data_IF_347538023548
#
_entry.id   IF_347538023548
#
_cell.length_a   1.000
_cell.length_b   1.000
_cell.length_c   1.000
_cell.angle_alpha   90.00
_cell.angle_beta   90.00
_cell.angle_gamma   90.00
#
_symmetry.space_group_name_H-M   'P 1'
#
loop_
_entity.id
_entity.type
_entity.pdbx_description
1 polymer ?
#
# COMPACT_ATOMS: atom_id res chain seq x y z
N UNK A 1 -18.13 -21.93 -26.93
CA UNK A 1 -17.91 -20.35 -26.76
C UNK A 1 -18.11 -20.36 -25.45
N UNK A 2 -16.75 -20.30 -24.79
CA UNK A 2 -17.05 -20.21 -23.83
C UNK A 2 -16.42 -18.44 -23.31
N UNK A 3 -17.40 -17.95 -22.47
CA UNK A 3 -17.02 -15.93 -22.19
C UNK A 3 -16.18 -16.65 -20.78
N UNK A 4 -15.20 -16.21 -20.79
CA UNK A 4 -14.44 -15.95 -19.42
C UNK A 4 -14.17 -14.95 -19.34
N UNK A 5 -15.27 -14.23 -18.47
CA UNK A 5 -15.44 -13.10 -17.68
C UNK A 5 -14.91 -13.16 -16.99
N UNK A 6 -13.48 -12.37 -16.28
CA UNK A 6 -12.93 -12.42 -14.85
C UNK A 6 -13.84 -11.72 -14.10
N UNK A 7 -14.65 -12.09 -13.26
CA UNK A 7 -15.20 -11.96 -12.37
C UNK A 7 -14.14 -10.93 -11.10
N UNK A 8 -14.00 -9.46 -11.63
CA UNK A 8 -13.78 -8.81 -9.95
C UNK A 8 -14.28 -9.25 -8.67
N UNK A 9 -13.45 -10.17 -8.08
CA UNK A 9 -14.10 -11.36 -6.76
C UNK A 9 -14.05 -10.08 -5.18
N UNK A 10 -14.49 -9.83 -4.49
CA UNK A 10 -14.86 -8.45 -3.61
C UNK A 10 -13.04 -8.25 -2.72
N UNK A 11 -12.90 -7.49 -3.44
CA UNK A 11 -12.06 -6.46 -2.38
C UNK A 11 -12.86 -5.86 -1.63
N UNK A 12 -13.09 -6.05 -0.45
CA UNK A 12 -14.00 -5.05 0.78
C UNK A 12 -13.41 -3.85 0.25
N UNK A 13 -14.20 -3.00 0.21
CA UNK A 13 -13.75 -1.50 -0.14
C UNK A 13 -13.52 -0.64 1.22
N UNK A 14 -12.33 -1.24 1.37
CA UNK A 14 -11.43 -0.05 2.29
C UNK A 14 -11.10 1.08 1.65
N UNK A 15 -11.56 2.21 1.70
CA UNK A 15 -11.11 3.33 0.56
C UNK A 15 -9.61 3.82 1.13
N UNK A 16 -8.60 3.06 1.10
CA UNK A 16 -7.69 3.27 1.52
C UNK A 16 -7.38 5.16 1.10
N UNK A 17 -7.03 6.09 2.29
CA UNK A 17 -7.06 7.24 2.41
C UNK A 17 -5.88 7.60 1.12
N UNK A 18 -6.00 8.38 0.65
CA UNK A 18 -5.16 9.04 -1.01
C UNK A 18 -4.82 7.99 -1.72
N UNK A 19 -5.52 6.77 -1.58
CA UNK A 19 -5.47 5.78 -2.92
C UNK A 19 -5.68 6.41 -4.76
N UNK A 20 -5.94 7.31 -4.67
CA UNK A 20 -6.00 7.41 -6.04
C UNK A 20 -5.09 8.49 -6.43
N UNK A 21 -4.46 9.62 -5.36
CA UNK A 21 -3.14 10.25 -5.72
C UNK A 21 -1.95 9.49 -5.51
N UNK A 22 -1.95 8.06 -4.89
CA UNK A 22 -0.78 7.37 -5.02
C UNK A 22 -0.86 6.80 -6.32
N UNK A 23 -1.58 6.02 -6.78
CA UNK A 23 -1.86 5.19 -7.65
C UNK A 23 -1.76 6.09 -9.13
N UNK A 24 -2.02 7.66 -9.11
CA UNK A 24 -1.72 8.42 -10.61
C UNK A 24 0.35 8.99 -10.00
N UNK A 25 0.43 9.06 -9.06
CA UNK A 25 2.09 9.16 -8.70
C UNK A 25 2.82 7.98 -9.62
N UNK A 26 2.14 6.46 -8.78
CA UNK A 26 2.60 5.59 -9.58
C UNK A 26 3.08 4.82 -11.11
N UNK A 27 1.59 5.49 -11.60
CA UNK A 27 1.54 5.27 -12.66
C UNK A 27 1.98 6.18 -13.98
N UNK A 28 2.66 7.67 -13.40
CA UNK A 28 3.66 8.69 -13.70
C UNK A 28 5.08 7.96 -13.73
N UNK A 29 5.40 7.54 -12.92
CA UNK A 29 6.79 6.72 -12.74
C UNK A 29 7.21 5.42 -13.02
N UNK A 30 5.92 4.78 -13.64
CA UNK A 30 6.06 3.66 -14.08
C UNK A 30 6.09 3.53 -15.80
N UNK A 31 5.63 4.97 -15.94
CA UNK A 31 5.20 5.44 -17.65
C UNK A 31 6.62 5.42 -18.57
N UNK A 32 6.35 5.05 -20.15
CA UNK A 32 7.48 4.50 -20.23
C UNK A 32 8.33 6.00 -20.92
N UNK A 33 7.40 7.04 -20.80
CA UNK A 33 8.52 8.66 -20.83
C UNK A 33 8.91 8.83 -19.43
N UNK A 34 9.07 8.19 -18.26
CA UNK A 34 9.45 9.00 -16.92
C UNK A 34 9.81 10.13 -17.58
N UNK A 35 9.23 11.29 -16.49
CA UNK A 35 9.73 13.04 -16.48
C UNK A 35 9.24 13.01 -15.00
N UNK A 36 10.28 13.39 -14.36
CA UNK A 36 10.07 13.80 -12.59
C UNK A 36 9.19 15.21 -12.87
N UNK A 37 9.69 16.26 -13.57
CA UNK A 37 9.20 17.38 -13.53
C UNK A 37 7.18 17.36 -13.64
N UNK A 38 6.88 16.30 -14.37
CA UNK A 38 5.87 15.93 -14.74
C UNK A 38 5.45 15.07 -13.48
N UNK A 39 5.92 14.39 -12.76
CA UNK A 39 5.62 13.39 -11.81
C UNK A 39 5.53 14.25 -10.60
N UNK A 40 5.84 15.08 -10.18
CA UNK A 40 6.54 16.68 -8.98
C UNK A 40 5.15 16.84 -8.82
N UNK A 41 4.23 17.42 -9.46
CA UNK A 41 3.07 17.87 -9.02
C UNK A 41 1.98 16.95 -8.47
N UNK A 42 1.95 15.81 -8.87
CA UNK A 42 1.15 14.16 -8.66
C UNK A 42 1.97 13.80 -7.34
N UNK A 43 3.25 13.88 -7.09
CA UNK A 43 3.81 13.66 -5.38
C UNK A 43 3.31 14.63 -4.47
N UNK A 44 3.98 15.95 -5.09
CA UNK A 44 2.67 17.41 -4.35
C UNK A 44 1.24 16.98 -3.60
N UNK A 45 0.32 16.41 -4.55
CA UNK A 45 -0.89 16.23 -4.32
C UNK A 45 -1.04 15.32 -3.19
N UNK A 46 -0.80 14.15 -3.36
CA UNK A 46 -0.14 12.88 -2.86
C UNK A 46 -0.06 13.15 -1.07
N UNK A 47 1.50 14.44 -1.03
CA UNK A 47 1.53 14.42 0.48
C UNK A 47 0.29 15.56 0.99
N UNK A 48 -0.12 16.22 -0.02
CA UNK A 48 -1.07 17.14 0.75
C UNK A 48 -2.29 16.09 1.02
N UNK A 49 -2.54 15.01 0.54
CA UNK A 49 -3.66 14.20 0.85
C UNK A 49 -3.37 13.84 2.54
N UNK A 50 -1.99 13.20 2.29
CA UNK A 50 -1.72 12.73 3.40
C UNK A 50 -1.86 13.35 5.08
N UNK A 51 -1.53 14.64 4.45
CA UNK A 51 -1.03 15.63 5.41
C UNK A 51 -2.77 16.27 6.22
N UNK A 52 -3.54 16.22 4.92
CA UNK A 52 -5.16 16.37 5.37
C UNK A 52 -5.41 15.09 6.24
N UNK A 53 -5.04 14.29 5.97
CA UNK A 53 -6.13 12.97 6.12
C UNK A 53 -5.18 12.37 7.45
N UNK A 54 -4.36 13.14 8.35
CA UNK A 54 -3.32 12.17 9.24
C UNK A 54 -3.01 10.88 9.05
N UNK A 55 -2.59 10.50 7.98
CA UNK A 55 -2.35 9.46 7.80
C UNK A 55 -0.93 8.45 7.89
N UNK A 56 -1.35 8.41 9.32
CA UNK A 56 -0.06 7.99 10.24
C UNK A 56 0.65 6.70 9.95
N UNK A 57 0.54 5.94 9.38
CA UNK A 57 1.04 4.73 8.88
C UNK A 57 0.19 4.28 7.43
N UNK A 58 0.75 4.11 6.26
CA UNK A 58 0.04 3.40 5.21
C UNK A 58 0.70 1.68 5.38
N UNK A 59 0.21 0.88 5.83
CA UNK A 59 0.72 -0.40 6.23
C UNK A 59 -0.20 -1.29 5.05
N UNK A 60 0.64 -1.33 4.16
CA UNK A 60 0.15 -2.19 3.44
C UNK A 60 -0.36 -3.95 3.24
N UNK A 61 0.10 -4.23 4.36
CA UNK A 61 -0.20 -5.52 5.33
C UNK A 61 -1.51 -5.21 6.34
N UNK A 62 -2.95 -5.64 6.40
CA UNK A 62 -3.28 -5.85 7.42
C UNK A 62 -2.74 -5.94 8.84
N UNK A 63 -3.08 -5.33 10.09
CA UNK A 63 -1.95 -5.73 11.25
C UNK A 63 -2.60 -6.78 11.72
N UNK A 64 -1.37 -7.58 11.15
CA UNK A 64 -1.58 -8.86 11.96
C UNK A 64 -1.67 -8.31 12.97
N UNK A 65 -2.62 -8.91 14.06
CA UNK A 65 -2.82 -8.42 15.39
C UNK A 65 -1.40 -8.71 16.30
N UNK A 66 -1.71 -7.62 17.60
CA UNK A 66 -0.83 -7.40 18.11
C UNK A 66 -0.93 -9.14 19.28
N UNK A 67 -0.48 -9.76 18.50
CA UNK A 67 0.30 -11.46 19.41
C UNK A 67 0.98 -12.43 18.25
N UNK A 68 2.53 -11.88 18.70
CA UNK A 68 3.61 -12.41 18.69
C UNK A 68 4.21 -11.75 20.06
N UNK A 69 3.54 -11.88 20.73
CA UNK A 69 4.25 -12.33 22.30
C UNK A 69 4.40 -13.60 22.17
N UNK A 70 6.35 -13.43 21.97
CA UNK A 70 7.17 -14.72 22.47
C UNK A 70 7.10 -15.95 21.73
N UNK A 71 7.99 -16.27 20.79
CA UNK A 71 8.64 -17.58 20.53
C UNK A 71 9.97 -17.07 20.06
N UNK A 72 11.19 -17.26 21.15
CA UNK A 72 12.41 -17.87 20.58
C UNK A 72 13.46 -17.17 21.58
N UNK A 73 12.70 -18.11 22.92
CA UNK A 73 14.24 -18.63 23.78
C UNK A 73 14.20 -19.60 24.77
N UNK A 74 14.28 -20.94 23.56
CA UNK A 74 14.16 -21.93 24.18
C UNK A 74 15.36 -22.73 23.09
N UNK A 75 16.62 -22.97 23.34
CA UNK A 75 17.23 -24.53 23.30
C UNK A 75 17.63 -24.49 24.30
N UNK A 76 18.69 -25.57 24.67
CA UNK A 76 19.62 -26.27 25.89
C UNK A 76 21.10 -25.91 25.95
N UNK A 77 21.77 -26.08 27.30
CA UNK A 77 22.98 -26.30 26.87
C UNK A 77 23.50 -26.96 28.33
N UNK A 78 23.82 -27.87 28.42
CA UNK A 78 24.09 -28.81 29.31
C UNK A 78 25.60 -28.31 30.16
N UNK A 79 25.60 -28.59 31.76
CA UNK A 79 27.18 -28.68 32.39
C UNK A 79 26.99 -28.97 33.56
#
# INVERSE_FOLDING_TARGET
>A
MSTISPSTEGVEQKEFACAPEASALLNCVTGKSYNELKCLPLLKKLRTCVEKKNVVDFTLTPPQGKDSEQAAQSAPDQS
#
